data_IF_069304325324
#
_entry.id   IF_069304325324
#
_cell.length_a   1.000
_cell.length_b   1.000
_cell.length_c   1.000
_cell.angle_alpha   90.00
_cell.angle_beta   90.00
_cell.angle_gamma   90.00
#
_symmetry.space_group_name_H-M   'P 1'
#
loop_
_entity.id
_entity.type
_entity.pdbx_description
1 polymer ?
#
# COMPACT_ATOMS: atom_id res chain seq x y z
N UNK A 1 -10.86 -30.56 10.61
CA UNK A 1 -11.22 -30.28 11.85
C UNK A 1 -11.72 -29.19 11.33
N UNK A 2 -13.19 -28.72 12.59
CA UNK A 2 -14.37 -27.50 12.16
C UNK A 2 -13.44 -26.22 12.95
N UNK A 3 -12.86 -25.64 12.10
CA UNK A 3 -11.99 -23.88 12.91
C UNK A 3 -13.08 -23.36 13.12
N UNK A 4 -12.46 -22.80 14.99
CA UNK A 4 -13.78 -22.19 16.04
C UNK A 4 -12.98 -20.55 15.95
N UNK A 5 -13.72 -19.81 16.15
CA UNK A 5 -12.89 -18.51 16.72
C UNK A 5 -12.73 -18.35 18.05
N UNK A 6 -11.65 -17.82 18.53
CA UNK A 6 -11.34 -17.49 19.93
C UNK A 6 -12.64 -17.05 20.81
N UNK A 7 -13.68 -16.10 20.34
CA UNK A 7 -15.00 -15.91 21.03
C UNK A 7 -15.65 -17.53 21.26
N UNK A 8 -15.49 -18.45 19.87
CA UNK A 8 -16.24 -19.46 20.19
C UNK A 8 -15.88 -20.32 20.96
N UNK A 9 -14.55 -20.57 20.78
CA UNK A 9 -13.64 -21.59 21.78
C UNK A 9 -14.37 -21.12 23.39
N UNK A 10 -13.74 -19.80 23.55
CA UNK A 10 -14.54 -19.60 24.80
C UNK A 10 -15.87 -19.66 25.31
N UNK A 11 -17.08 -19.55 24.72
CA UNK A 11 -18.24 -20.64 24.96
C UNK A 11 -17.92 -21.62 24.81
N UNK A 12 -18.02 -22.78 24.52
CA UNK A 12 -17.82 -23.95 24.05
C UNK A 12 -17.10 -24.36 25.53
N UNK A 13 -15.58 -24.01 26.12
CA UNK A 13 -15.10 -24.50 27.21
C UNK A 13 -16.13 -24.04 28.46
N UNK A 14 -16.67 -22.90 28.47
CA UNK A 14 -17.51 -22.60 29.58
C UNK A 14 -18.94 -23.13 29.47
N UNK A 15 -19.24 -24.13 28.47
CA UNK A 15 -20.99 -24.12 28.04
C UNK A 15 -20.20 -26.06 28.89
N UNK A 16 -19.01 -26.83 28.30
CA UNK A 16 -18.60 -27.88 28.95
C UNK A 16 -18.25 -27.97 30.17
N UNK A 17 -17.78 -26.40 31.10
CA UNK A 17 -17.39 -27.17 31.87
C UNK A 17 -18.45 -26.86 33.17
N UNK A 18 -19.92 -26.57 32.73
CA UNK A 18 -21.22 -26.62 33.70
C UNK A 18 -21.03 -28.32 33.85
N UNK A 19 -20.92 -28.91 32.85
CA UNK A 19 -21.55 -30.79 32.51
C UNK A 19 -20.47 -31.20 33.41
N UNK A 20 -20.81 -32.51 34.16
CA UNK A 20 -20.42 -33.90 34.93
C UNK A 20 -19.31 -34.03 33.48
N UNK A 21 -20.26 -34.92 32.69
CA UNK A 21 -19.63 -35.40 32.08
C UNK A 21 -19.57 -34.89 30.74
N UNK A 22 -18.07 -34.22 30.86
CA UNK A 22 -17.23 -33.48 29.75
C UNK A 22 -17.34 -33.93 27.99
N UNK A 23 -16.51 -35.47 28.39
CA UNK A 23 -16.43 -35.94 26.93
C UNK A 23 -17.66 -36.15 26.19
N UNK A 24 -18.60 -36.29 26.55
CA UNK A 24 -19.82 -36.26 25.70
C UNK A 24 -20.38 -34.96 24.56
N UNK A 25 -20.22 -34.51 25.84
CA UNK A 25 -20.56 -32.56 25.43
C UNK A 25 -19.17 -32.06 24.45
N UNK A 26 -17.87 -32.37 24.94
CA UNK A 26 -17.13 -31.96 23.67
C UNK A 26 -17.21 -32.83 22.12
N UNK A 27 -17.73 -34.84 22.17
CA UNK A 27 -17.32 -35.01 20.77
C UNK A 27 -18.98 -34.18 20.40
N UNK A 28 -20.07 -34.27 20.94
CA UNK A 28 -21.26 -33.27 20.50
C UNK A 28 -20.40 -31.66 19.10
N UNK A 29 -19.70 -31.22 20.07
CA UNK A 29 -18.71 -30.31 19.02
C UNK A 29 -17.86 -30.03 18.38
N UNK A 30 -17.89 -31.61 17.92
CA UNK A 30 -16.46 -32.36 17.09
C UNK A 30 -15.00 -32.15 17.38
N UNK A 31 -15.00 -32.00 19.16
CA UNK A 31 -13.83 -31.59 19.76
C UNK A 31 -13.17 -32.96 20.73
N UNK A 32 -11.36 -33.34 20.82
CA UNK A 32 -10.82 -34.12 21.73
C UNK A 32 -10.83 -33.44 23.05
N UNK A 33 -11.33 -34.81 24.12
CA UNK A 33 -11.19 -33.93 25.36
C UNK A 33 -9.63 -33.43 25.41
N UNK A 34 -9.08 -33.81 25.22
CA UNK A 34 -7.52 -33.35 24.91
C UNK A 34 -7.52 -31.85 24.43
N UNK A 35 -8.41 -31.40 23.50
CA UNK A 35 -8.53 -30.23 22.95
C UNK A 35 -9.20 -29.48 23.96
N UNK A 36 -10.16 -29.91 24.51
CA UNK A 36 -11.12 -28.81 25.69
C UNK A 36 -10.25 -28.88 26.88
N UNK A 37 -9.56 -29.74 27.34
CA UNK A 37 -7.83 -29.75 28.02
C UNK A 37 -7.18 -28.67 28.26
N UNK A 38 -6.84 -28.33 26.85
CA UNK A 38 -5.49 -27.71 26.12
C UNK A 38 -6.13 -26.00 26.43
N UNK A 39 -7.65 -25.92 26.10
CA UNK A 39 -8.21 -24.41 25.59
C UNK A 39 -8.85 -24.34 27.28
N UNK A 40 -8.84 -25.11 28.08
CA UNK A 40 -9.36 -24.81 29.72
C UNK A 40 -8.24 -24.44 30.35
N UNK A 41 -6.78 -24.67 30.05
CA UNK A 41 -5.57 -24.39 30.65
C UNK A 41 -5.03 -23.09 30.14
N UNK A 42 -5.35 -22.54 28.57
CA UNK A 42 -4.97 -21.45 27.94
C UNK A 42 -6.17 -20.07 28.49
N UNK A 43 -7.07 -20.48 28.77
CA UNK A 43 -8.11 -19.49 29.42
C UNK A 43 -7.96 -19.22 30.99
N UNK A 44 -7.51 -20.03 31.66
CA UNK A 44 -6.87 -19.63 32.86
C UNK A 44 -5.52 -19.06 32.80
N UNK A 45 -4.74 -20.01 31.95
CA UNK A 45 -3.47 -18.90 32.10
C UNK A 45 -3.29 -17.55 31.49
N UNK A 46 -3.84 -17.06 30.09
CA UNK A 46 -4.03 -16.17 29.76
C UNK A 46 -4.92 -15.39 28.85
N UNK A 47 -6.20 -16.15 30.03
CA UNK A 47 -7.50 -15.33 29.69
C UNK A 47 -8.19 -15.13 28.06
N UNK A 48 -7.35 -15.70 27.30
CA UNK A 48 -7.42 -16.03 25.87
C UNK A 48 -7.08 -17.04 24.81
N UNK A 49 -7.52 -17.58 24.80
CA UNK A 49 -8.00 -18.83 23.79
C UNK A 49 -7.44 -18.96 22.26
N UNK A 50 -6.17 -18.29 21.66
CA UNK A 50 -5.27 -18.08 20.43
C UNK A 50 -4.96 -19.66 19.75
N UNK A 51 -5.81 -19.40 18.41
CA UNK A 51 -5.42 -20.77 17.67
C UNK A 51 -3.74 -21.20 17.87
N UNK A 52 -2.93 -21.65 17.71
CA UNK A 52 -1.72 -22.16 17.86
C UNK A 52 -1.51 -21.77 15.81
N UNK A 53 -0.46 -20.98 16.19
CA UNK A 53 -0.35 -20.38 14.59
C UNK A 53 0.94 -21.70 13.90
N UNK A 54 0.03 -21.63 12.58
CA UNK A 54 1.31 -23.06 12.07
C UNK A 54 1.98 -22.32 10.84
N UNK A 55 2.03 -20.89 10.84
CA UNK A 55 2.97 -19.96 9.92
C UNK A 55 4.10 -20.50 10.49
N UNK A 56 5.52 -20.64 9.71
CA UNK A 56 6.90 -21.16 10.81
C UNK A 56 7.45 -19.87 10.95
N UNK A 57 7.66 -19.71 12.34
CA UNK A 57 8.12 -18.74 13.35
C UNK A 57 9.80 -18.24 12.51
N UNK A 58 10.51 -19.05 11.90
CA UNK A 58 12.05 -18.47 11.21
C UNK A 58 11.66 -18.17 9.78
N UNK A 59 12.37 -17.17 9.58
CA UNK A 59 12.50 -17.10 7.91
C UNK A 59 14.18 -16.95 7.70
N UNK A 60 14.42 -18.10 6.89
CA UNK A 60 16.26 -18.60 6.52
C UNK A 60 16.28 -17.19 6.29
N UNK A 61 15.59 -16.01 5.32
CA UNK A 61 16.46 -15.32 4.47
C UNK A 61 16.48 -13.47 5.55
N UNK A 62 16.09 -13.55 6.78
CA UNK A 62 16.28 -12.78 7.93
C UNK A 62 17.90 -12.67 8.08
N UNK A 63 18.03 -11.12 7.95
CA UNK A 63 19.45 -10.88 8.15
C UNK A 63 19.12 -11.08 10.43
N UNK A 64 19.97 -11.56 10.49
CA UNK A 64 19.87 -11.92 12.55
C UNK A 64 21.63 -10.90 12.62
N UNK A 65 21.99 -10.70 12.51
CA UNK A 65 23.69 -9.46 12.95
C UNK A 65 22.92 -8.50 13.46
N UNK A 66 22.71 -7.98 14.75
CA UNK A 66 22.31 -6.82 15.16
C UNK A 66 23.09 -5.75 14.92
N UNK A 67 24.34 -5.88 14.81
CA UNK A 67 25.35 -4.72 14.31
C UNK A 67 25.14 -4.01 13.44
N UNK A 68 25.11 -5.06 12.01
CA UNK A 68 24.76 -4.72 11.00
C UNK A 68 23.16 -3.99 10.95
N UNK A 69 22.23 -4.41 11.27
CA UNK A 69 20.56 -4.05 11.51
C UNK A 69 20.72 -2.72 12.08
N UNK A 70 21.76 -2.58 13.35
CA UNK A 70 21.88 -1.09 13.86
C UNK A 70 22.22 -0.15 13.00
N UNK A 71 23.50 -0.50 12.22
CA UNK A 71 24.20 0.53 10.96
C UNK A 71 22.80 0.98 10.13
N UNK A 72 22.24 0.00 9.66
CA UNK A 72 21.57 0.33 8.73
C UNK A 72 20.09 1.26 8.97
N UNK A 73 19.86 1.53 10.17
CA UNK A 73 19.22 2.06 10.82
C UNK A 73 19.68 3.37 11.09
N UNK A 74 20.85 3.47 11.43
CA UNK A 74 22.01 4.73 11.76
C UNK A 74 21.58 5.64 10.35
N UNK A 75 21.95 5.04 9.59
CA UNK A 75 22.27 5.13 8.07
C UNK A 75 21.13 5.72 7.71
N UNK A 76 20.09 5.23 7.50
CA UNK A 76 18.97 5.84 7.47
C UNK A 76 18.44 6.88 7.82
N UNK A 77 18.71 6.93 9.64
CA UNK A 77 18.00 8.53 10.25
C UNK A 77 18.80 9.98 9.75
N UNK A 78 19.73 9.28 9.93
CA UNK A 78 21.62 10.29 9.27
C UNK A 78 21.08 10.95 7.69
N UNK A 79 21.09 10.35 7.45
CA UNK A 79 20.93 10.62 5.59
C UNK A 79 19.50 10.52 4.86
N UNK A 80 18.62 9.44 5.45
CA UNK A 80 17.70 9.71 4.96
C UNK A 80 17.49 8.56 3.67
N UNK A 81 18.63 7.91 3.32
CA UNK A 81 18.92 7.12 2.02
C UNK A 81 18.18 6.10 1.72
N UNK A 82 17.86 5.52 0.85
CA UNK A 82 17.18 4.88 0.31
C UNK A 82 17.86 3.14 0.09
N UNK A 83 17.30 2.40 -0.22
CA UNK A 83 18.08 0.96 0.52
C UNK A 83 19.33 0.54 -1.14
N UNK A 84 19.19 1.28 -2.07
CA UNK A 84 20.55 0.95 -3.18
C UNK A 84 21.79 1.97 -2.40
N UNK A 85 21.45 2.89 -2.23
CA UNK A 85 22.37 3.96 -1.44
C UNK A 85 22.62 3.41 0.10
N UNK A 86 22.33 2.70 0.75
CA UNK A 86 22.11 1.92 2.06
C UNK A 86 23.11 0.93 1.78
N UNK A 87 23.22 0.27 0.39
CA UNK A 87 23.86 -0.79 0.20
C UNK A 87 25.20 -0.20 -0.04
N UNK A 88 25.61 0.52 -1.08
CA UNK A 88 27.00 1.23 -1.42
C UNK A 88 27.53 1.53 -0.08
N UNK A 89 27.12 2.10 0.62
CA UNK A 89 27.56 2.78 1.99
C UNK A 89 28.06 1.84 2.66
N UNK A 90 27.21 1.01 2.94
CA UNK A 90 28.11 -1.11 3.44
C UNK A 90 28.75 -1.45 2.66
N UNK A 91 28.99 -1.40 1.53
CA UNK A 91 29.98 -1.87 0.56
C UNK A 91 31.38 -1.22 1.02
N UNK A 92 31.24 0.03 0.94
CA UNK A 92 32.76 0.73 1.16
C UNK A 92 33.02 0.65 3.03
N UNK A 93 31.67 -0.01 4.01
CA UNK A 93 32.45 -0.50 5.05
C UNK A 93 33.00 -1.92 4.97
N UNK A 94 32.84 -2.62 3.85
CA UNK A 94 32.89 -4.13 3.60
C UNK A 94 32.48 -5.06 4.50
N UNK A 95 30.63 -4.54 3.84
CA UNK A 95 29.73 -5.16 4.81
C UNK A 95 28.99 -5.79 3.52
N UNK A 96 29.05 -6.65 3.01
CA UNK A 96 28.33 -7.60 2.12
C UNK A 96 26.43 -7.69 2.40
N UNK A 97 25.92 -6.93 2.03
CA UNK A 97 24.16 -6.88 2.33
C UNK A 97 23.27 -7.08 0.90
N UNK A 98 22.21 -8.00 1.05
CA UNK A 98 21.37 -8.26 0.11
C UNK A 98 20.46 -6.68 0.10
N UNK A 99 19.82 -6.37 -1.27
CA UNK A 99 19.42 -5.19 -1.11
C UNK A 99 17.81 -5.46 -0.77
N UNK A 100 17.95 -6.93 -0.89
CA UNK A 100 16.29 -7.30 0.24
C UNK A 100 16.46 -7.28 1.68
N UNK A 101 17.18 -7.63 2.12
CA UNK A 101 17.47 -7.97 3.33
C UNK A 101 17.33 -6.76 3.89
N UNK A 102 18.42 -5.31 3.44
CA UNK A 102 17.95 -4.11 4.17
C UNK A 102 16.50 -3.57 4.01
N UNK A 103 15.45 -3.63 2.93
CA UNK A 103 14.29 -3.93 2.89
C UNK A 103 13.53 -3.94 4.26
N UNK A 104 13.55 -5.13 4.50
CA UNK A 104 12.87 -6.14 5.36
C UNK A 104 13.26 -5.40 6.72
N UNK A 105 14.62 -5.21 6.83
CA UNK A 105 15.06 -4.18 8.32
C UNK A 105 14.41 -3.06 8.17
N UNK A 106 14.36 -2.47 6.94
CA UNK A 106 13.46 -1.13 7.01
C UNK A 106 12.11 -1.03 7.45
N UNK A 107 11.40 -1.98 6.91
CA UNK A 107 9.81 -2.13 6.94
C UNK A 107 9.91 -2.80 8.32
N UNK A 108 10.22 -4.00 9.00
CA UNK A 108 10.43 -4.27 10.34
C UNK A 108 10.89 -3.22 11.26
N UNK A 109 11.45 -2.07 11.00
CA UNK A 109 11.13 -0.71 11.90
C UNK A 109 10.64 0.36 11.35
N UNK A 110 9.47 0.52 10.29
CA UNK A 110 8.62 1.36 10.05
C UNK A 110 8.80 2.65 8.92
N UNK A 111 10.72 2.22 9.10
CA UNK A 111 11.12 3.61 8.22
C UNK A 111 11.13 3.18 6.64
N UNK A 112 10.70 2.06 5.94
CA UNK A 112 10.17 2.05 4.76
C UNK A 112 9.30 3.56 4.41
N UNK A 113 9.30 3.82 3.48
CA UNK A 113 8.41 5.02 2.99
C UNK A 113 7.54 4.11 2.09
N UNK A 114 6.20 3.87 2.22
CA UNK A 114 5.34 3.76 1.40
C UNK A 114 4.77 4.69 0.36
N UNK A 115 5.02 5.05 -0.94
CA UNK A 115 4.49 6.19 -1.46
C UNK A 115 3.45 5.77 -1.79
N UNK A 116 2.48 7.35 -1.85
CA UNK A 116 0.99 7.43 -1.90
C UNK A 116 0.92 7.01 -3.57
N UNK A 117 -0.05 6.33 -4.16
CA UNK A 117 -0.45 6.12 -5.36
C UNK A 117 -1.04 7.21 -5.68
N UNK A 118 -0.85 7.95 -6.64
CA UNK A 118 -1.44 9.02 -7.55
C UNK A 118 -2.83 8.14 -7.97
N UNK A 119 -3.53 9.62 -7.93
CA UNK A 119 -5.06 8.94 -8.65
C UNK A 119 -4.81 9.67 -9.95
N UNK A 120 -4.68 8.78 -10.34
CA UNK A 120 -4.83 9.70 -12.08
C UNK A 120 -6.09 10.23 -12.25
N UNK A 121 -6.32 11.22 -12.65
CA UNK A 121 -7.48 11.88 -13.26
C UNK A 121 -8.05 10.98 -14.37
N UNK A 122 -9.60 10.94 -14.40
CA UNK A 122 -9.88 10.33 -15.96
C UNK A 122 -10.21 10.94 -16.63
N UNK A 123 -9.85 11.41 -18.06
CA UNK A 123 -10.18 12.40 -19.02
C UNK A 123 -11.70 12.07 -19.18
N UNK A 124 -12.30 13.10 -19.60
CA UNK A 124 -13.65 13.74 -19.57
C UNK A 124 -13.98 13.41 -20.69
N UNK A 125 -13.42 13.06 -21.74
CA UNK A 125 -14.22 12.70 -23.40
C UNK A 125 -13.66 14.74 -23.65
N UNK A 126 -13.50 14.59 -25.24
CA UNK A 126 -13.91 15.69 -25.54
C UNK A 126 -15.16 16.14 -25.85
N UNK A 127 -15.26 17.21 -25.09
CA UNK A 127 -17.06 17.80 -24.86
C UNK A 127 -17.18 18.48 -26.66
N UNK A 128 -17.75 18.31 -27.50
CA UNK A 128 -18.20 18.58 -28.70
C UNK A 128 -18.43 20.11 -28.76
N UNK A 129 -17.10 20.89 -29.21
CA UNK A 129 -17.31 22.66 -29.24
C UNK A 129 -18.56 22.61 -30.51
N UNK A 130 -19.16 22.77 -29.90
CA UNK A 130 -20.39 23.42 -31.04
C UNK A 130 -19.83 25.13 -31.58
N UNK A 131 -19.11 25.06 -32.68
CA UNK A 131 -18.78 26.55 -33.47
C UNK A 131 -20.28 26.47 -33.66
N UNK A 132 -20.81 27.72 -33.68
CA UNK A 132 -21.55 27.98 -34.10
C UNK A 132 -21.44 28.78 -35.07
N UNK A 133 -20.86 30.07 -35.44
CA UNK A 133 -20.48 30.69 -36.44
C UNK A 133 -18.67 30.90 -36.98
N UNK A 134 -18.24 31.10 -37.96
CA UNK A 134 -17.20 30.83 -38.76
C UNK A 134 -16.87 32.39 -38.07
N UNK A 135 -14.93 31.87 -37.02
CA UNK A 135 -14.44 32.92 -36.00
C UNK A 135 -14.51 32.72 -34.77
N UNK A 136 -15.35 31.94 -34.09
CA UNK A 136 -15.95 31.88 -32.81
C UNK A 136 -14.59 31.82 -32.24
N UNK A 137 -13.71 30.82 -32.45
CA UNK A 137 -12.45 30.20 -31.97
C UNK A 137 -11.31 30.13 -32.56
N UNK A 138 -11.17 31.49 -33.14
CA UNK A 138 -9.97 31.57 -34.08
C UNK A 138 -8.44 32.23 -33.03
N UNK A 139 -7.59 31.31 -33.02
CA UNK A 139 -6.62 31.57 -32.50
C UNK A 139 -5.62 32.20 -33.35
N UNK A 140 -5.30 33.69 -33.15
CA UNK A 140 -4.20 33.95 -33.67
C UNK A 140 -3.10 34.17 -33.12
N UNK A 141 -2.07 33.60 -33.62
CA UNK A 141 -0.98 33.83 -32.92
C UNK A 141 -0.29 35.29 -33.43
N UNK A 142 -0.13 36.07 -32.69
CA UNK A 142 0.43 37.68 -33.23
C UNK A 142 1.77 37.30 -33.20
N UNK A 143 2.37 36.82 -32.73
CA UNK A 143 3.91 36.93 -33.50
C UNK A 143 4.81 37.11 -35.02
N UNK A 144 3.60 36.60 -36.10
CA UNK A 144 4.03 37.43 -36.97
C UNK A 144 3.87 39.23 -37.40
N UNK A 145 3.04 39.12 -36.71
CA UNK A 145 2.71 41.35 -37.00
C UNK A 145 4.23 41.52 -36.81
N UNK A 146 5.04 41.26 -38.00
CA UNK A 146 5.64 42.60 -38.28
C UNK A 146 4.72 43.58 -38.55
N UNK A 147 4.65 44.88 -39.10
CA UNK A 147 4.03 45.89 -39.15
C UNK A 147 3.93 46.04 -40.45
N UNK A 148 4.06 45.09 -41.77
CA UNK A 148 3.93 45.20 -42.85
C UNK A 148 2.79 43.99 -43.47
N UNK A 149 2.32 43.03 -42.34
CA UNK A 149 1.31 42.13 -42.43
C UNK A 149 -0.66 42.87 -42.12
N UNK A 150 -0.58 44.26 -41.60
CA UNK A 150 -1.53 44.40 -40.77
C UNK A 150 -2.93 45.09 -42.16
N UNK A 151 -1.77 45.58 -42.99
CA UNK A 151 -2.75 46.11 -44.60
C UNK A 151 -3.82 44.92 -45.01
N UNK A 152 -2.88 44.13 -45.24
CA UNK A 152 -4.10 42.40 -45.71
C UNK A 152 -4.92 42.27 -45.07
N UNK A 153 -4.49 42.33 -43.53
CA UNK A 153 -5.89 42.11 -42.63
C UNK A 153 -6.84 42.83 -42.74
N UNK A 154 -6.52 43.95 -42.90
CA UNK A 154 -7.94 45.13 -43.08
C UNK A 154 -8.27 44.96 -44.46
N UNK A 155 -7.56 44.74 -45.48
CA UNK A 155 -8.46 44.35 -46.19
C UNK A 155 -9.10 43.73 -46.53
N UNK A 156 -8.69 42.38 -46.30
CA UNK A 156 -10.16 41.46 -45.80
C UNK A 156 -10.77 40.98 -45.14
N UNK A 157 -10.47 42.05 -43.81
CA UNK A 157 -12.13 42.15 -43.17
C UNK A 157 -12.86 43.01 -43.99
N UNK A 158 -12.73 44.32 -44.85
CA UNK A 158 -13.48 45.31 -45.47
C UNK A 158 -14.19 44.46 -46.74
N UNK A 159 -13.45 43.54 -47.27
CA UNK A 159 -13.90 42.81 -48.30
C UNK A 159 -14.86 41.95 -48.15
N UNK A 160 -14.67 41.12 -46.66
CA UNK A 160 -15.89 40.46 -46.02
C UNK A 160 -16.74 40.95 -46.15
N UNK A 161 -16.80 42.34 -45.09
CA UNK A 161 -17.94 43.41 -44.89
C UNK A 161 -18.53 43.98 -46.22
N UNK A 162 -18.33 44.36 -46.99
CA UNK A 162 -18.68 44.88 -48.51
C UNK A 162 -19.50 43.47 -49.23
N UNK A 163 -19.02 42.29 -49.10
CA UNK A 163 -19.97 41.11 -49.59
C UNK A 163 -20.92 41.00 -48.94
N UNK A 164 -21.61 41.14 -48.22
CA UNK A 164 -22.69 40.99 -47.14
C UNK A 164 -24.18 42.28 -47.00
N UNK A 165 -23.58 43.26 -48.10
CA UNK A 165 -24.58 44.24 -48.60
C UNK A 165 -25.03 44.14 -49.78
#
# INVERSE_FOLDING_TARGET
MKEYTSNQRKKIVLKINKVKNKEILALKYKISIRTYYYWKSQLETYSIIKPKSTKPKNNKNKLKNKKIIKRIIEIRKLYGYGKLKIKKQLELEDIKVGTTAIETVLKENNLYRNKKKKIKRKHKGKHAIYIKEAGEKVQIDVTLCGLRHMLFLVKYAIINLRLQI
#
